data_IF_024459708949
#
_entry.id   IF_024459708949
#
_cell.length_a   1.000
_cell.length_b   1.000
_cell.length_c   1.000
_cell.angle_alpha   90.00
_cell.angle_beta   90.00
_cell.angle_gamma   90.00
#
_symmetry.space_group_name_H-M   'P 1'
#
loop_
_entity.id
_entity.type
_entity.pdbx_description
1 polymer ?
#
# COMPACT_ATOMS: atom_id res chain seq x y z
N UNK A 1 -13.19 -5.11 5.22
CA UNK A 1 -13.47 -3.68 5.28
C UNK A 1 -13.29 -3.16 3.77
N UNK A 2 -12.25 -2.86 3.57
CA UNK A 2 -11.78 -2.05 2.22
C UNK A 2 -11.72 -2.75 0.92
N UNK A 3 -11.92 -2.90 -0.33
CA UNK A 3 -11.61 -3.75 -1.42
C UNK A 3 -10.71 -2.77 -1.70
N UNK A 4 -8.75 -3.12 -2.17
CA UNK A 4 -8.00 -2.38 -2.80
C UNK A 4 -8.18 -2.80 -4.23
N UNK A 5 -8.03 -1.98 -4.81
CA UNK A 5 -7.81 -1.94 -6.54
C UNK A 5 -6.74 -2.01 -6.29
N UNK A 6 -5.69 -2.25 -7.41
CA UNK A 6 -4.26 -2.32 -8.10
C UNK A 6 -4.22 -1.70 -9.32
N UNK A 7 -3.64 -0.57 -9.81
CA UNK A 7 -3.05 -0.16 -11.22
C UNK A 7 -1.98 -1.65 -11.11
N UNK A 8 -1.94 -1.79 -12.83
CA UNK A 8 -0.58 -2.44 -13.27
C UNK A 8 0.76 -1.76 -12.50
N UNK A 9 0.81 -0.39 -13.00
CA UNK A 9 2.06 0.23 -12.21
C UNK A 9 2.49 -0.62 -11.05
N UNK A 10 1.09 0.24 -9.83
CA UNK A 10 1.67 0.15 -8.89
C UNK A 10 1.88 -1.66 -8.83
N UNK A 11 1.48 -3.05 -9.34
CA UNK A 11 1.44 -4.27 -9.42
C UNK A 11 3.00 -4.47 -10.19
N UNK A 12 3.39 -4.04 -10.75
CA UNK A 12 5.00 -4.18 -11.40
C UNK A 12 6.02 -3.99 -10.82
N UNK A 13 5.82 -2.71 -10.24
CA UNK A 13 6.61 -1.64 -9.26
C UNK A 13 7.11 -2.50 -7.85
N UNK A 14 5.24 -3.34 -7.33
CA UNK A 14 5.75 -4.29 -6.20
C UNK A 14 6.13 -5.12 -6.28
N UNK A 15 6.18 -5.96 -7.68
CA UNK A 15 6.99 -7.14 -8.51
C UNK A 15 8.28 -7.64 -8.42
N UNK A 16 8.92 -5.81 -9.07
CA UNK A 16 10.06 -5.59 -9.02
C UNK A 16 11.11 -5.31 -8.24
N UNK A 17 10.29 -5.12 -6.91
CA UNK A 17 10.88 -4.43 -5.74
C UNK A 17 12.14 -6.11 -5.04
N UNK A 18 13.53 -5.80 -5.05
CA UNK A 18 14.35 -6.59 -4.60
C UNK A 18 14.74 -7.02 -3.63
N UNK A 19 13.94 -5.96 -2.81
CA UNK A 19 14.42 -6.62 -1.46
C UNK A 19 12.82 -7.65 -0.67
N UNK A 20 13.13 -8.89 -0.45
CA UNK A 20 12.18 -9.22 -0.42
C UNK A 20 11.51 -8.54 1.25
N UNK A 21 11.81 -8.14 2.33
CA UNK A 21 11.57 -7.92 3.60
C UNK A 21 10.65 -6.50 3.29
N UNK A 22 11.30 -5.61 2.75
CA UNK A 22 10.35 -4.46 2.37
C UNK A 22 9.18 -4.57 1.39
N UNK A 23 9.63 -5.97 0.38
CA UNK A 23 7.84 -5.99 -0.05
C UNK A 23 7.08 -6.87 0.78
N UNK A 24 7.27 -7.65 1.78
CA UNK A 24 6.43 -8.53 2.69
C UNK A 24 6.26 -7.30 3.68
N UNK A 25 6.40 -6.74 3.96
CA UNK A 25 6.54 -5.22 4.72
C UNK A 25 4.83 -4.30 4.03
N UNK A 26 4.91 -4.01 2.94
CA UNK A 26 4.30 -3.42 1.68
C UNK A 26 2.78 -4.32 1.53
N UNK A 27 3.17 -5.63 1.32
CA UNK A 27 1.97 -6.79 1.49
C UNK A 27 1.29 -6.69 2.76
N UNK A 28 1.55 -7.23 3.93
CA UNK A 28 1.70 -7.32 5.41
C UNK A 28 1.03 -5.57 5.39
N UNK A 29 1.01 -4.43 4.70
CA UNK A 29 0.34 -3.24 5.08
C UNK A 29 -0.73 -2.72 4.14
N UNK A 30 -0.80 -3.82 3.05
CA UNK A 30 -2.03 -3.22 2.08
C UNK A 30 -3.24 -4.79 2.91
N UNK A 31 -3.13 -5.27 3.48
CA UNK A 31 -3.68 -6.31 4.04
C UNK A 31 -4.42 -6.01 5.15
N UNK A 32 -3.69 -5.08 6.18
CA UNK A 32 -3.85 -4.38 7.49
C UNK A 32 -5.08 -3.03 6.69
N UNK A 33 -4.89 -2.35 6.17
CA UNK A 33 -5.31 -1.43 4.83
C UNK A 33 -7.12 -1.98 4.35
N UNK A 34 -7.15 -3.08 4.39
CA UNK A 34 -7.97 -4.34 3.92
C UNK A 34 -9.17 -4.26 4.92
N UNK A 35 -8.33 -4.53 6.12
CA UNK A 35 -9.29 -4.85 7.32
C UNK A 35 -9.64 -3.41 7.72
N UNK A 36 -9.59 -2.28 7.29
CA UNK A 36 -9.84 -0.83 7.93
C UNK A 36 -8.70 -0.43 8.75
N UNK A 37 -7.37 -1.12 9.30
CA UNK A 37 -6.52 -0.40 9.96
C UNK A 37 -5.49 0.31 8.46
N UNK A 38 -5.88 1.70 8.29
CA UNK A 38 -5.01 2.69 7.55
C UNK A 38 -3.79 3.01 8.22
N UNK A 39 -3.35 2.80 9.17
CA UNK A 39 -2.27 3.82 10.14
C UNK A 39 -1.94 4.70 9.64
N UNK A 40 -0.34 5.00 9.73
CA UNK A 40 -0.09 5.83 9.05
C UNK A 40 -0.25 6.65 7.95
N UNK A 41 -0.71 7.59 7.85
CA UNK A 41 -1.55 7.84 6.38
C UNK A 41 -1.25 9.66 6.61
N UNK A 42 -0.97 10.20 5.18
CA UNK A 42 -0.63 11.94 5.35
C UNK A 42 -1.87 11.98 3.93
N UNK A 43 -2.43 13.07 4.43
CA UNK A 43 -3.17 13.66 2.86
C UNK A 43 -1.87 14.55 1.97
N UNK A 44 -2.41 14.26 1.22
CA UNK A 44 -1.64 15.16 -0.34
C UNK A 44 -1.99 15.88 -1.11
N UNK A 45 -3.25 15.84 -0.91
CA UNK A 45 -4.44 16.56 -1.55
C UNK A 45 -5.44 16.08 -2.84
N UNK A 46 -6.88 16.65 -3.59
CA UNK A 46 -7.07 16.15 -4.38
C UNK A 46 -7.65 14.68 -3.98
N UNK A 47 -7.97 14.45 -2.57
CA UNK A 47 -8.78 12.96 -2.10
C UNK A 47 -7.89 12.09 -1.94
N UNK A 48 -6.49 12.19 -2.19
CA UNK A 48 -5.45 11.48 -2.25
C UNK A 48 -4.62 11.33 -0.76
N UNK A 49 -3.96 10.44 -0.09
CA UNK A 49 -3.60 9.38 0.98
C UNK A 49 -2.13 9.19 0.41
N UNK A 50 -0.90 9.52 0.98
CA UNK A 50 -0.32 8.61 1.12
C UNK A 50 0.14 7.78 1.76
N UNK A 51 0.52 6.29 1.94
CA UNK A 51 1.23 5.38 3.20
C UNK A 51 2.72 6.10 3.58
N UNK A 52 2.46 6.34 4.64
CA UNK A 52 3.88 6.20 5.69
C UNK A 52 4.75 5.35 5.88
N UNK A 53 5.74 4.12 5.48
CA UNK A 53 6.17 3.19 5.95
C UNK A 53 8.21 3.22 6.28
#
# INVERSE_FOLDING_TARGET
>A
MYKIKRTDDFSNWLDGLKDPITKQRLVVRLRKAMNGNLGDTKFVGEGVFEFRL
#
